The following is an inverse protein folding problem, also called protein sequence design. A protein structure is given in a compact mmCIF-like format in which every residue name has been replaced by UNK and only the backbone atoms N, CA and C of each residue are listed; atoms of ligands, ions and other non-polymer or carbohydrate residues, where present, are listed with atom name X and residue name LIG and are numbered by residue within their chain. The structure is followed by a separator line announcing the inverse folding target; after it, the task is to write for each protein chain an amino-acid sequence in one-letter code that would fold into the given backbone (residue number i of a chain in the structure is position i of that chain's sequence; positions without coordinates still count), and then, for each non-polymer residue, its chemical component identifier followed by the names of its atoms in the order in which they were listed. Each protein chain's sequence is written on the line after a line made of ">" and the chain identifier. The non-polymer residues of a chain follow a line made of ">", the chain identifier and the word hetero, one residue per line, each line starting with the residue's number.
data_IF_278173782244
#
_entry.id   IF_278173782244
#
_cell.length_a   1.000
_cell.length_b   1.000
_cell.length_c   1.000
_cell.angle_alpha   90.00
_cell.angle_beta   90.00
_cell.angle_gamma   90.00
#
_symmetry.space_group_name_H-M   'P 1'
#
loop_
_entity.id
_entity.type
_entity.pdbx_description
1 polymer ?
#
# COMPACT_ATOMS: atom_id res chain seq x y z
N UNK A 1 23.54 8.42 -12.38
CA UNK A 1 22.48 7.51 -13.39
C UNK A 1 22.70 8.62 -14.06
N UNK A 2 22.20 8.53 -15.22
CA UNK A 2 21.98 9.46 -16.81
C UNK A 2 20.80 10.09 -16.30
N UNK A 3 20.56 11.20 -16.74
CA UNK A 3 19.36 12.10 -16.92
C UNK A 3 17.87 10.87 -17.61
N UNK A 4 18.26 10.58 -18.67
CA UNK A 4 17.58 9.23 -19.59
C UNK A 4 17.31 8.08 -18.75
N UNK A 5 17.74 7.79 -18.13
CA UNK A 5 17.52 6.90 -16.94
C UNK A 5 16.70 7.10 -16.26
N UNK A 6 16.68 8.11 -15.23
CA UNK A 6 15.87 8.73 -14.10
C UNK A 6 15.17 8.78 -14.74
N UNK A 7 14.28 9.20 -15.85
CA UNK A 7 13.30 9.43 -16.32
C UNK A 7 12.71 8.49 -16.62
N UNK A 8 13.04 7.64 -17.44
CA UNK A 8 12.21 6.03 -17.75
C UNK A 8 11.89 5.42 -16.33
N UNK A 9 12.70 5.36 -15.54
CA UNK A 9 12.39 4.76 -13.95
C UNK A 9 11.16 5.26 -13.09
N UNK A 10 10.91 6.77 -13.49
CA UNK A 10 10.56 7.61 -12.92
C UNK A 10 9.03 7.63 -13.58
N UNK A 11 9.17 7.30 -15.21
CA UNK A 11 7.82 7.16 -16.01
C UNK A 11 7.32 5.70 -15.58
N UNK A 12 8.12 4.68 -14.82
CA UNK A 12 7.19 3.20 -15.00
C UNK A 12 7.24 3.30 -13.86
N UNK A 13 7.69 4.15 -12.77
CA UNK A 13 7.16 4.41 -11.24
C UNK A 13 5.63 4.66 -11.31
N UNK A 14 5.45 6.02 -12.14
CA UNK A 14 4.25 6.93 -12.64
C UNK A 14 2.77 6.31 -13.26
N UNK A 15 3.51 5.47 -14.20
CA UNK A 15 2.69 4.06 -15.35
C UNK A 15 1.93 3.42 -14.35
N UNK A 16 3.02 2.50 -13.79
CA UNK A 16 2.43 1.45 -12.43
C UNK A 16 1.61 2.18 -11.40
N UNK A 17 1.88 2.80 -10.96
CA UNK A 17 0.85 3.23 -9.41
C UNK A 17 0.18 3.70 -10.13
N UNK A 18 -0.09 4.58 -11.50
CA UNK A 18 -1.21 5.20 -11.95
C UNK A 18 -2.41 3.98 -12.25
N UNK A 19 -1.83 3.24 -13.30
CA UNK A 19 -2.38 1.74 -13.34
C UNK A 19 -3.36 1.03 -12.16
N UNK A 20 -2.11 0.89 -11.14
CA UNK A 20 -2.76 0.69 -10.15
C UNK A 20 -3.85 0.92 -9.51
N UNK A 21 -3.96 2.74 -9.49
CA UNK A 21 -5.19 3.27 -8.67
C UNK A 21 -6.03 3.77 -9.48
N UNK A 22 -5.99 3.45 -11.24
CA UNK A 22 -7.06 3.00 -11.93
C UNK A 22 -7.78 1.91 -12.04
N UNK A 23 -7.01 0.82 -11.73
CA UNK A 23 -7.50 -0.26 -11.58
C UNK A 23 -8.59 -0.68 -10.26
N UNK A 24 -8.17 0.30 -9.54
CA UNK A 24 -8.73 -0.20 -8.23
C UNK A 24 -10.03 0.62 -8.12
N UNK A 25 -9.73 2.12 -8.89
CA UNK A 25 -11.03 2.87 -8.94
C UNK A 25 -11.91 2.36 -10.13
N UNK A 26 -11.47 1.73 -11.45
CA UNK A 26 -12.40 1.13 -12.07
C UNK A 26 -13.20 -0.29 -11.64
N UNK A 27 -12.94 -0.52 -9.98
CA UNK A 27 -14.04 -2.05 -9.42
C UNK A 27 -14.99 -0.80 -8.85
N UNK A 28 -15.52 -0.21 -9.04
CA UNK A 28 -16.88 0.68 -8.64
C UNK A 28 -17.62 -0.37 -9.02
N UNK A 29 -18.81 -0.92 -8.22
CA UNK A 29 -18.92 -0.38 -6.30
C UNK A 29 -18.23 -1.36 -6.10
N UNK A 30 -17.35 -1.57 -4.99
CA UNK A 30 -16.61 -2.29 -4.14
C UNK A 30 -16.93 -3.28 -3.63
N UNK A 31 -16.93 -4.45 -4.81
CA UNK A 31 -17.35 -5.76 -4.13
C UNK A 31 -15.96 -6.17 -3.49
N UNK A 32 -16.32 -6.65 -2.26
CA UNK A 32 -15.59 -7.74 -1.52
C UNK A 32 -14.49 -8.12 -1.69
N UNK A 33 -14.35 -8.66 -2.87
CA UNK A 33 -13.29 -8.98 -3.76
C UNK A 33 -12.18 -7.53 -4.01
N UNK A 34 -11.77 -7.24 -2.85
CA UNK A 34 -10.98 -5.97 -2.46
C UNK A 34 -10.03 -5.95 -3.82
N UNK A 35 -9.11 -6.66 -4.20
CA UNK A 35 -8.04 -6.60 -4.85
C UNK A 35 -8.44 -7.47 -5.99
N UNK A 36 -8.47 -7.35 -7.81
CA UNK A 36 -8.19 -7.96 -8.66
C UNK A 36 -7.09 -8.63 -8.62
N UNK A 37 -7.29 -9.77 -8.82
CA UNK A 37 -5.62 -10.51 -9.64
C UNK A 37 -4.45 -9.64 -10.40
N UNK A 38 -5.04 -9.17 -10.95
CA UNK A 38 -4.35 -8.22 -11.72
C UNK A 38 -3.84 -7.02 -11.12
N UNK A 39 -5.09 -6.46 -10.42
CA UNK A 39 -4.87 -5.01 -9.75
C UNK A 39 -3.26 -5.42 -8.20
N UNK A 40 -3.18 -6.51 -7.96
CA UNK A 40 -2.05 -7.24 -6.95
C UNK A 40 -1.40 -7.29 -8.04
N UNK A 41 -1.09 -7.86 -8.99
CA UNK A 41 0.42 -8.21 -9.79
C UNK A 41 0.89 -6.08 -10.32
N UNK A 42 0.03 -5.50 -10.46
CA UNK A 42 0.24 -3.92 -10.72
C UNK A 42 1.21 -3.14 -9.69
N UNK A 43 0.49 -3.50 -8.33
CA UNK A 43 0.47 -3.08 -6.84
C UNK A 43 2.38 -3.86 -6.83
N UNK A 44 2.36 -5.19 -6.71
CA UNK A 44 3.82 -5.61 -6.61
C UNK A 44 4.73 -5.11 -7.30
N UNK A 45 4.64 -4.91 -8.59
CA UNK A 45 5.35 -4.32 -9.65
C UNK A 45 5.37 -2.81 -9.63
N UNK A 46 4.46 -2.12 -9.18
CA UNK A 46 4.58 -0.74 -8.67
C UNK A 46 5.68 -0.49 -7.26
N UNK A 47 5.29 -1.34 -6.62
CA UNK A 47 6.10 -1.72 -5.13
C UNK A 47 7.87 -1.59 -4.97
N UNK A 48 8.00 -2.90 -6.02
CA UNK A 48 9.16 -3.01 -7.06
C UNK A 48 10.11 -1.80 -7.27
N UNK A 49 9.21 -1.17 -8.25
CA UNK A 49 10.14 0.15 -8.82
C UNK A 49 10.01 1.12 -7.92
N UNK A 50 8.87 1.38 -6.88
CA UNK A 50 9.08 2.19 -6.14
C UNK A 50 10.38 2.30 -4.77
N UNK A 51 10.41 0.61 -4.35
CA UNK A 51 11.68 0.51 -3.71
C UNK A 51 12.92 0.85 -4.46
N UNK A 52 13.27 0.27 -5.49
CA UNK A 52 14.27 0.71 -6.45
C UNK A 52 14.32 2.79 -7.16
N UNK A 53 13.15 3.20 -7.23
CA UNK A 53 13.48 4.81 -6.51
C UNK A 53 13.66 5.11 -5.91
N UNK A 54 13.22 4.85 -4.61
CA UNK A 54 13.73 5.34 -3.04
C UNK A 54 15.28 5.14 -3.11
N UNK A 55 15.51 3.82 -3.68
CA UNK A 55 17.05 3.84 -3.82
C UNK A 55 18.40 4.91 -4.36
N UNK A 56 17.67 4.91 -5.79
CA UNK A 56 18.22 5.31 -7.00
C UNK A 56 17.82 7.07 -7.05
N UNK A 57 16.69 7.27 -6.86
CA UNK A 57 16.64 8.89 -7.06
C UNK A 57 16.44 9.54 -5.98
N UNK A 58 16.37 11.01 -5.73
CA UNK A 58 16.10 11.93 -4.43
C UNK A 58 15.37 11.70 -4.31
N UNK A 59 15.20 12.09 -2.30
CA UNK A 59 13.81 11.92 -1.87
C UNK A 59 12.67 12.56 -2.24
N UNK A 60 13.09 14.13 -2.78
CA UNK A 60 11.69 15.06 -3.14
C UNK A 60 11.53 14.21 -4.99
N UNK A 61 12.31 13.54 -5.17
CA UNK A 61 11.92 13.05 -6.56
C UNK A 61 11.29 12.05 -6.21
N UNK A 62 11.07 11.40 -5.46
CA UNK A 62 10.58 9.69 -5.18
C UNK A 62 9.27 10.05 -4.54
N UNK A 63 9.12 11.32 -3.63
CA UNK A 63 7.95 11.59 -3.04
C UNK A 63 6.71 12.55 -4.33
N UNK A 64 7.60 12.73 -5.13
CA UNK A 64 6.88 13.42 -6.09
C UNK A 64 6.35 12.54 -7.36
N UNK A 65 7.07 11.31 -7.69
CA UNK A 65 6.44 10.20 -7.68
C UNK A 65 5.48 9.38 -7.69
N UNK A 66 5.01 9.31 -5.99
CA UNK A 66 4.32 8.91 -4.89
C UNK A 66 3.13 9.86 -5.63
N UNK A 67 3.08 10.99 -5.32
CA UNK A 67 2.50 12.14 -5.51
C UNK A 67 1.40 11.81 -7.11
N UNK A 68 2.51 11.64 -7.96
CA UNK A 68 1.96 11.81 -9.59
C UNK A 68 1.21 10.37 -9.84
N UNK A 69 1.79 9.66 -9.30
CA UNK A 69 1.18 8.05 -9.37
C UNK A 69 0.01 7.51 -8.55
N UNK A 70 -0.76 8.38 -7.97
CA UNK A 70 -1.78 8.51 -6.76
C UNK A 70 -2.42 9.53 -7.62
N UNK A 71 -2.60 10.41 -8.80
CA UNK A 71 -3.09 11.54 -9.01
C UNK A 71 -4.23 10.41 -10.10
N UNK A 72 -4.73 9.48 -10.25
CA UNK A 72 -6.29 8.76 -10.92
C UNK A 72 -6.96 8.62 -9.89
N UNK A 73 -6.23 8.79 -8.37
CA UNK A 73 -7.59 8.53 -7.69
C UNK A 73 -8.55 10.05 -7.72
N UNK A 74 -8.05 11.16 -7.95
CA UNK A 74 -8.73 12.89 -8.33
C UNK A 74 -9.97 12.39 -9.51
N UNK A 75 -10.10 11.38 -10.04
CA UNK A 75 -10.77 10.63 -11.05
C UNK A 75 -11.90 10.10 -10.56
N UNK A 76 -11.86 9.41 -10.00
CA UNK A 76 -12.64 8.16 -9.22
C UNK A 76 -13.22 8.34 -8.07
N UNK A 77 -13.01 9.24 -6.77
CA UNK A 77 -12.82 9.56 -5.73
C UNK A 77 -14.21 10.51 -5.94
N UNK A 78 -15.45 10.65 -5.43
CA UNK A 78 -16.37 11.44 -5.53
C UNK A 78 -16.14 12.97 -4.20
N UNK A 79 -15.54 12.23 -3.48
CA UNK A 79 -14.95 13.41 -2.69
C UNK A 79 -13.53 13.78 -3.27
N UNK A 80 -13.48 14.80 -4.12
CA UNK A 80 -12.10 15.28 -4.26
C UNK A 80 -11.23 16.02 -3.26
N UNK A 81 -11.48 16.18 -2.11
CA UNK A 81 -10.71 17.07 -1.33
C UNK A 81 -9.79 15.79 -0.84
N UNK A 82 -10.92 14.73 -0.33
CA UNK A 82 -10.43 13.78 0.33
C UNK A 82 -8.97 12.94 -0.72
N UNK A 83 -9.69 12.76 -1.96
CA UNK A 83 -8.55 12.30 -2.97
C UNK A 83 -7.31 13.11 -2.99
N UNK A 84 -7.36 14.20 -2.93
CA UNK A 84 -6.56 15.43 -2.34
C UNK A 84 -5.61 15.21 -1.29
N UNK A 85 -5.91 14.48 -0.33
CA UNK A 85 -5.72 14.36 1.35
C UNK A 85 -4.77 12.85 1.03
N UNK A 86 -5.29 11.82 0.30
CA UNK A 86 -4.81 10.94 0.09
C UNK A 86 -3.20 11.27 -1.11
N UNK A 87 -3.43 11.22 -1.92
CA UNK A 87 -2.68 12.04 -3.13
C UNK A 87 -1.29 12.94 -1.60
N UNK A 88 -1.27 14.24 -0.96
CA UNK A 88 -0.54 14.44 -0.47
C UNK A 88 0.11 14.09 0.88
N UNK A 89 -0.82 13.56 1.07
CA UNK A 89 -0.60 12.46 2.53
C UNK A 89 0.34 11.57 2.30
N UNK A 90 -0.49 10.76 0.92
CA UNK A 90 0.78 9.54 0.75
C UNK A 90 2.39 9.99 0.38
N UNK A 91 2.29 11.21 -0.52
CA UNK A 91 3.84 11.75 -1.21
C UNK A 91 4.46 12.47 0.18
N UNK A 92 3.95 13.49 0.75
CA UNK A 92 4.58 13.81 2.34
C UNK A 92 4.98 12.89 3.22
N UNK A 93 4.20 11.67 3.60
CA UNK A 93 4.31 10.71 4.62
C UNK A 93 5.32 9.61 3.98
N UNK A 94 5.92 9.58 2.35
CA UNK A 94 7.04 8.79 1.68
C UNK A 94 8.39 9.28 1.84
N UNK A 95 8.74 10.78 2.42
CA UNK A 95 10.00 11.01 2.49
C UNK A 95 10.29 10.68 3.86
N UNK A 96 9.17 9.72 5.10
CA UNK A 96 10.18 8.83 5.79
C UNK A 96 10.92 7.66 5.18
N UNK A 97 10.45 7.06 4.65
CA UNK A 97 11.22 6.04 4.31
C UNK A 97 11.83 6.32 3.26
N UNK A 98 11.73 7.36 2.18
CA UNK A 98 13.12 7.28 1.36
C UNK A 98 14.55 8.11 2.32
N UNK A 99 14.22 8.82 3.19
CA UNK A 99 15.26 9.54 3.93
C UNK A 99 15.52 8.01 4.80
N UNK A 100 15.01 6.98 5.20
CA UNK A 100 15.45 6.25 5.91
C UNK A 100 16.30 5.30 5.26
N UNK A 101 16.03 5.05 4.09
CA UNK A 101 16.44 4.38 3.25
C UNK A 101 18.51 5.08 2.73
N UNK A 102 17.80 6.46 2.66
CA UNK A 102 19.05 7.26 2.29
C UNK A 102 20.09 7.36 3.19
N UNK A 103 19.60 7.17 4.26
CA UNK A 103 20.61 7.36 5.62
C UNK A 103 21.46 6.16 5.85
N UNK A 104 20.72 4.96 5.39
CA UNK A 104 20.98 3.31 5.55
C UNK A 104 22.32 3.20 4.44
N UNK A 105 22.02 3.76 3.51
CA UNK A 105 22.72 3.61 2.02
C UNK A 105 24.03 4.18 2.33
N UNK A 106 24.11 5.91 3.02
CA UNK A 106 25.05 6.04 3.31
C UNK A 106 25.82 5.87 5.20
N UNK A 107 25.04 4.89 5.77
CA UNK A 107 25.86 4.44 7.11
C UNK A 107 26.81 2.94 6.74
N UNK A 108 26.31 2.49 5.59
CA UNK A 108 26.61 0.90 5.54
C UNK A 108 28.10 0.97 4.70
N UNK A 109 29.01 0.10 5.12
CA UNK A 109 30.13 -0.42 4.29
C UNK A 109 30.11 -1.17 3.81
N UNK A 110 29.27 -2.10 3.49
CA UNK A 110 28.59 -3.63 2.65
C UNK A 110 27.43 -2.64 2.08
N UNK A 111 27.15 -2.45 0.58
CA UNK A 111 25.96 -2.25 -0.28
C UNK A 111 24.95 -3.08 -0.30
N UNK A 112 23.56 -3.01 0.20
CA UNK A 112 23.00 -4.78 0.13
C UNK A 112 21.38 -4.02 0.10
N UNK A 113 21.03 -4.23 -1.24
CA UNK A 113 19.66 -3.62 -1.61
C UNK A 113 18.43 -4.27 -0.79
N UNK A 114 18.31 -5.75 -0.31
CA UNK A 114 17.63 -6.16 0.72
C UNK A 114 17.28 -5.32 1.81
N UNK A 115 18.77 -5.35 2.30
CA UNK A 115 18.42 -4.97 3.98
C UNK A 115 18.28 -3.78 3.39
N UNK A 116 18.72 -2.64 2.89
CA UNK A 116 18.35 -1.29 2.77
C UNK A 116 16.74 -1.02 2.94
N UNK A 117 15.80 -1.91 2.04
CA UNK A 117 14.23 -1.99 1.60
C UNK A 117 13.95 -2.36 2.89
N UNK A 118 14.44 -3.23 3.74
CA UNK A 118 13.54 -4.11 4.49
C UNK A 118 13.59 -3.02 5.93
N UNK A 119 14.32 -1.75 5.67
CA UNK A 119 14.16 -0.68 6.75
C UNK A 119 13.20 0.39 6.27
N UNK A 120 13.12 0.40 5.10
CA UNK A 120 12.01 1.46 5.12
C UNK A 120 10.36 0.99 4.35
N UNK A 121 10.68 0.11 3.36
CA UNK A 121 9.72 -0.54 2.96
C UNK A 121 8.35 -0.44 3.77
N UNK A 122 8.31 -1.23 5.44
CA UNK A 122 7.22 -1.64 6.06
C UNK A 122 6.78 -0.16 6.24
N UNK A 123 7.51 0.83 6.59
CA UNK A 123 7.04 1.87 6.71
C UNK A 123 6.06 2.35 5.41
N UNK A 124 6.40 2.72 4.30
CA UNK A 124 5.62 2.84 3.32
C UNK A 124 4.32 2.07 3.38
N UNK A 125 4.71 0.41 3.03
CA UNK A 125 3.38 -0.17 2.95
C UNK A 125 2.80 0.31 3.97
N UNK A 126 2.50 0.49 5.41
CA UNK A 126 1.62 1.55 6.60
C UNK A 126 0.76 2.57 6.08
N UNK A 127 1.91 3.64 5.26
CA UNK A 127 1.32 4.70 4.10
C UNK A 127 0.39 4.20 3.45
N UNK A 128 0.56 3.39 2.37
CA UNK A 128 -0.13 2.64 1.52
C UNK A 128 -1.12 2.18 2.26
N UNK A 129 -1.07 1.75 3.84
CA UNK A 129 -2.43 0.53 3.70
C UNK A 129 -3.26 1.75 4.36
N UNK A 130 -3.00 2.66 5.03
CA UNK A 130 -3.72 4.01 5.62
C UNK A 130 -4.42 4.55 4.33
N UNK A 131 -3.90 4.89 3.11
CA UNK A 131 -4.18 5.66 1.99
C UNK A 131 -5.54 4.83 1.22
N UNK A 132 -5.35 2.91 1.68
CA UNK A 132 -5.98 2.85 0.97
C UNK A 132 -7.62 2.60 1.89
N UNK A 133 -6.94 2.75 2.95
CA UNK A 133 -8.29 2.28 4.10
C UNK A 133 -9.25 3.95 3.98
N UNK A 134 -8.57 4.93 3.53
CA UNK A 134 -8.91 6.59 3.67
C UNK A 134 -9.93 6.62 2.04
N UNK A 135 -9.45 5.90 0.88
CA UNK A 135 -9.68 5.70 -0.16
C UNK A 135 -11.01 5.43 -0.23
N UNK A 136 -11.33 3.83 0.74
CA UNK A 136 -12.39 3.37 0.84
C UNK A 136 -13.83 3.85 1.66
N UNK A 137 -13.08 5.51 2.61
CA UNK A 137 -13.84 5.72 3.92
C UNK A 137 -15.21 6.46 3.13
N UNK A 138 -14.86 7.39 2.07
CA UNK A 138 -16.39 8.07 1.98
C UNK A 138 -17.22 7.45 0.84
N UNK A 139 -16.98 5.87 0.87
CA UNK A 139 -18.04 5.49 -0.08
C UNK A 139 -19.01 4.59 1.52
N UNK A 140 -18.97 5.02 2.78
CA UNK A 140 -19.54 4.07 3.35
C UNK A 140 -20.31 5.38 4.48
N UNK A 141 -20.51 6.36 3.99
CA UNK A 141 -21.51 7.31 4.56
C UNK A 141 -23.51 6.39 4.38
N UNK A 142 -23.48 5.46 3.98
CA UNK A 142 -24.35 4.72 4.08
C UNK A 142 -24.15 3.35 4.36
N UNK A 143 -23.25 2.98 4.85
CA UNK A 143 -23.26 1.54 5.49
C UNK A 143 -23.97 0.88 6.22
N UNK A 144 -24.53 0.20 5.80
CA UNK A 144 -25.58 -0.79 6.66
C UNK A 144 -24.55 -1.66 7.73
N UNK A 145 -25.25 -2.49 8.60
CA UNK A 145 -24.68 -3.57 9.11
C UNK A 145 -25.01 -4.63 8.11
N UNK A 146 -25.49 -5.07 6.90
CA UNK A 146 -25.83 -5.61 5.74
C UNK A 146 -24.53 -5.63 5.18
N UNK A 147 -24.00 -4.55 4.95
CA UNK A 147 -22.95 -4.21 4.14
C UNK A 147 -21.30 -4.64 5.17
N UNK A 148 -21.28 -4.71 5.87
CA UNK A 148 -20.33 -5.46 6.92
C UNK A 148 -19.95 -6.62 7.38
N UNK A 149 -21.26 -7.39 6.78
CA UNK A 149 -21.63 -9.10 7.37
C UNK A 149 -22.27 -9.35 6.18
N UNK A 150 -21.89 -9.76 5.06
CA UNK A 150 -22.60 -10.36 3.54
C UNK A 150 -23.24 -11.21 4.31
N UNK A 151 -24.10 -11.74 3.62
CA UNK A 151 -25.00 -12.90 3.28
C UNK A 151 -24.00 -13.99 3.31
N UNK A 152 -23.79 -14.33 1.92
CA UNK A 152 -22.49 -14.91 1.45
C UNK A 152 -21.37 -15.02 2.94
N UNK A 153 -20.74 -14.30 3.51
CA UNK A 153 -19.55 -14.85 4.63
C UNK A 153 -20.75 -15.37 5.75
N UNK A 154 -22.02 -15.18 5.55
CA UNK A 154 -22.53 -15.78 6.82
C UNK A 154 -22.71 -17.16 6.48
N UNK A 155 -23.82 -17.62 5.18
CA UNK A 155 -23.86 -18.93 4.61
C UNK A 155 -22.70 -19.38 4.58
N UNK A 156 -21.41 -18.85 4.49
CA UNK A 156 -20.26 -19.78 4.84
C UNK A 156 -19.83 -20.04 6.54
N UNK A 157 -19.95 -18.99 7.55
CA UNK A 157 -19.94 -19.82 8.57
C UNK A 157 -21.04 -20.04 9.42
N UNK A 158 -22.30 -20.76 8.57
CA UNK A 158 -23.39 -21.21 9.15
C UNK A 158 -22.81 -22.83 8.21
N UNK A 159 -22.32 -22.29 7.29
CA UNK A 159 -22.26 -24.12 6.63
C UNK A 159 -20.87 -24.80 7.61
N UNK A 160 -20.42 -24.14 8.30
CA UNK A 160 -19.31 -24.74 9.29
C UNK A 160 -19.90 -25.36 10.68
N UNK A 161 -21.52 -24.90 10.59
CA UNK A 161 -22.16 -25.80 11.72
C UNK A 161 -22.81 -27.03 11.92
N UNK A 162 -23.12 -27.83 12.42
CA UNK A 162 -23.68 -28.89 11.98
C UNK A 162 -25.18 -29.20 12.17
N UNK A 163 -25.98 -28.05 12.67
CA UNK A 163 -27.50 -28.02 12.42
C UNK A 163 -28.23 -27.05 11.10
N UNK A 164 -29.24 -28.11 10.41
CA UNK A 164 -29.90 -27.41 9.13
C UNK A 164 -30.90 -26.09 10.41
N UNK A 165 -30.67 -25.45 9.93
CA UNK A 165 -31.49 -23.96 10.05
C UNK A 165 -31.90 -23.15 8.87
N UNK A 166 -33.22 -22.56 9.08
CA UNK A 166 -33.30 -21.72 7.62
C UNK A 166 -32.33 -20.54 7.58
N UNK A 167 -31.28 -20.65 6.99
CA UNK A 167 -30.33 -19.32 6.86
C UNK A 167 -30.47 -17.84 6.61
N UNK A 168 -32.00 -17.47 5.41
CA UNK A 168 -31.92 -16.45 5.84
C UNK A 168 -33.20 -15.79 6.51
N UNK A 169 -33.91 -16.67 7.34
CA UNK A 169 -34.07 -16.11 8.64
C UNK A 169 -33.68 -15.98 9.95
N UNK A 170 -32.21 -16.41 9.81
CA UNK A 170 -31.17 -16.18 10.76
C UNK A 170 -30.89 -15.61 10.39
N UNK A 171 -30.08 -15.14 9.19
CA UNK A 171 -29.59 -13.66 8.55
C UNK A 171 -29.97 -12.64 9.41
N UNK A 172 -31.53 -12.60 8.40
CA UNK A 172 -32.07 -10.93 9.13
C UNK A 172 -32.29 -10.81 10.58
N UNK A 173 -32.86 -11.80 11.38
CA UNK A 173 -32.93 -12.02 12.75
C UNK A 173 -31.33 -11.61 13.50
N UNK A 174 -30.49 -12.18 13.02
CA UNK A 174 -29.46 -11.59 13.27
C UNK A 174 -28.88 -10.27 13.48
N UNK A 175 -29.03 -9.97 11.93
CA UNK A 175 -28.75 -8.11 11.25
C UNK A 175 -29.52 -7.01 12.73
N UNK A 176 -31.18 -7.71 12.51
CA UNK A 176 -32.29 -6.86 13.08
C UNK A 176 -31.66 -6.95 14.32
N UNK A 177 -31.10 -7.94 15.25
CA UNK A 177 -30.69 -7.91 17.08
C UNK A 177 -29.33 -7.18 17.29
N UNK A 178 -28.56 -7.26 15.87
CA UNK A 178 -27.24 -6.85 15.80
C UNK A 178 -27.29 -4.84 15.68
N UNK A 179 -28.50 -5.12 15.02
CA UNK A 179 -28.47 -3.34 14.38
C UNK A 179 -29.84 -2.64 15.40
N UNK A 180 -30.40 -3.26 16.81
CA UNK A 180 -31.26 -2.47 17.58
C UNK A 180 -30.26 -2.69 18.98
N UNK A 181 -29.17 -3.49 19.21
CA UNK A 181 -28.36 -3.98 19.91
C UNK A 181 -27.25 -2.67 19.77
N UNK A 182 -26.63 -2.59 18.38
CA UNK A 182 -25.66 -1.57 18.27
C UNK A 182 -25.75 -0.33 17.68
N UNK A 183 -27.11 -0.04 17.52
CA UNK A 183 -27.77 1.30 16.80
C UNK A 183 -27.11 2.71 17.72
N UNK A 184 -26.95 2.49 18.97
CA UNK A 184 -25.79 4.16 19.39
C UNK A 184 -24.56 4.03 18.96
N UNK A 185 -24.17 3.06 18.19
CA UNK A 185 -22.19 2.75 17.74
C UNK A 185 -22.66 2.83 16.51
N UNK A 186 -23.55 2.96 15.27
CA UNK A 186 -23.96 3.03 14.33
C UNK A 186 -23.00 4.05 13.76
N UNK A 187 -22.95 5.53 14.31
CA UNK A 187 -21.87 6.55 13.71
C UNK A 187 -20.39 6.10 14.14
N UNK A 188 -20.12 5.05 14.63
CA UNK A 188 -18.76 4.73 14.48
C UNK A 188 -18.28 3.32 13.87
N UNK A 189 -19.16 3.07 13.10
CA UNK A 189 -19.45 1.67 12.35
C UNK A 189 -18.21 2.13 10.89
N UNK A 190 -18.57 3.49 10.11
CA UNK A 190 -17.28 3.79 9.20
C UNK A 190 -15.60 4.02 10.02
N UNK A 191 -15.67 4.10 11.21
CA UNK A 191 -14.40 4.46 11.63
C UNK A 191 -13.48 2.96 11.64
N UNK A 192 -14.60 2.04 12.66
CA UNK A 192 -14.29 0.89 13.04
C UNK A 192 -13.91 -0.42 11.85
N UNK A 193 -14.52 -0.03 10.40
CA UNK A 193 -14.63 -0.53 9.43
C UNK A 193 -13.27 0.40 8.56
N UNK A 194 -13.26 1.41 8.09
CA UNK A 194 -11.50 2.04 8.12
C UNK A 194 -10.49 0.86 9.00
N UNK A 195 -10.79 0.78 10.27
CA UNK A 195 -9.33 0.64 10.53
C UNK A 195 -9.52 -1.15 10.73
N UNK A 196 -10.25 -1.84 10.44
CA UNK A 196 -10.51 -3.23 9.86
C UNK A 196 -9.88 -3.48 8.26
N UNK A 197 -10.36 -2.85 7.43
CA UNK A 197 -9.56 -2.57 6.03
C UNK A 197 -8.16 -2.07 6.48
N UNK A 198 -7.76 -1.19 7.28
CA UNK A 198 -6.62 -0.89 6.96
C UNK A 198 -5.55 -1.94 7.42
N UNK A 199 -5.63 -3.04 8.67
CA UNK A 199 -5.70 -3.78 9.30
C UNK A 199 -5.52 -5.22 8.44
N UNK A 200 -6.43 -5.26 7.54
CA UNK A 200 -6.24 -5.85 6.86
C UNK A 200 -5.25 -5.87 5.34
N UNK A 201 -4.99 -4.80 4.81
CA UNK A 201 -4.24 -4.09 3.69
C UNK A 201 -2.88 -4.38 4.74
N UNK A 202 -2.57 -3.78 5.66
CA UNK A 202 -1.83 -4.17 6.13
C UNK A 202 -0.98 -5.35 6.28
N UNK A 203 -1.54 -6.38 6.83
CA UNK A 203 -1.66 -8.07 6.70
C UNK A 203 -1.23 -8.03 5.45
N UNK A 204 -2.04 -7.90 4.44
CA UNK A 204 -1.69 -8.10 2.71
C UNK A 204 -0.43 -7.76 2.56
N UNK A 205 -0.28 -6.28 2.94
CA UNK A 205 1.63 -5.40 2.59
C UNK A 205 2.44 -6.18 2.84
N UNK A 206 2.16 -6.79 4.12
CA UNK A 206 3.67 -7.70 4.35
C UNK A 206 4.19 -8.69 3.40
N UNK A 207 3.19 -9.51 3.13
CA UNK A 207 3.33 -10.33 1.81
C UNK A 207 3.46 -10.02 0.69
N UNK A 208 3.00 -8.83 0.26
CA UNK A 208 3.35 -8.25 -0.96
C UNK A 208 4.58 -7.75 -0.49
N UNK A 209 4.69 -7.05 0.16
CA UNK A 209 6.02 -6.13 0.72
C UNK A 209 7.50 -7.05 0.09
N UNK A 210 7.60 -8.29 0.55
CA UNK A 210 8.70 -9.26 0.37
C UNK A 210 8.57 -9.56 -1.01
N UNK A 211 7.48 -9.92 -2.16
CA UNK A 211 7.57 -9.61 -3.29
C UNK A 211 8.46 -8.43 -4.26
N UNK A 212 7.47 -7.45 -3.81
CA UNK A 212 8.30 -5.98 -4.12
C UNK A 212 10.11 -5.63 -3.72
N UNK A 213 9.78 -6.19 -2.81
CA UNK A 213 11.72 -6.32 -2.05
C UNK A 213 12.07 -7.14 -3.34
N UNK A 214 11.55 -8.43 -3.03
CA UNK A 214 12.41 -9.29 -4.17
C UNK A 214 12.78 -8.93 -6.14
N UNK A 215 11.26 -8.32 -6.12
CA UNK A 215 11.58 -7.56 -7.91
C UNK A 215 12.46 -6.51 -7.88
N UNK A 216 12.24 -5.49 -6.82
CA UNK A 216 13.40 -4.53 -6.44
C UNK A 216 14.67 -4.91 -6.59
N UNK A 217 15.36 -6.03 -6.06
CA UNK A 217 16.29 -6.39 -5.81
C UNK A 217 16.70 -7.11 -7.22
N UNK A 218 16.05 -8.18 -7.80
CA UNK A 218 16.22 -8.67 -9.35
C UNK A 218 16.50 -6.97 -10.57
N UNK A 219 15.32 -6.25 -10.19
CA UNK A 219 15.54 -5.12 -11.20
C UNK A 219 16.99 -4.58 -11.00
N UNK A 220 17.14 -4.40 -9.64
CA UNK A 220 18.63 -3.42 -9.32
C UNK A 220 19.75 -4.64 -9.97
N UNK A 221 19.60 -5.88 -9.71
CA UNK A 221 20.82 -6.62 -10.50
C UNK A 221 20.95 -6.45 -11.94
N UNK A 222 19.86 -6.52 -12.86
CA UNK A 222 19.38 -6.42 -14.31
C UNK A 222 20.33 -5.11 -14.36
N UNK A 223 20.52 -3.71 -13.90
CA UNK A 223 20.71 -2.48 -14.09
C UNK A 223 22.19 -2.79 -14.08
N UNK A 224 22.79 -3.82 -12.80
CA UNK A 224 24.02 -3.76 -12.26
C UNK A 224 24.43 -4.21 -13.51
N UNK A 225 23.82 -5.56 -14.25
CA UNK A 225 24.59 -6.49 -15.34
C UNK A 225 24.91 -5.60 -16.82
N UNK A 226 23.42 -4.27 -16.89
CA UNK A 226 23.75 -3.51 -17.95
C UNK A 226 24.35 -2.38 -17.69
N UNK A 227 25.45 -2.68 -16.88
CA UNK A 227 26.23 -1.53 -16.68
C UNK A 227 25.87 -0.14 -16.54
N UNK A 228 24.13 0.20 -16.56
CA UNK A 228 23.67 1.40 -16.31
C UNK A 228 23.87 2.21 -14.36
N UNK A 229 24.33 1.57 -13.73
CA UNK A 229 24.30 1.61 -11.99
C UNK A 229 25.82 0.96 -11.92
N UNK A 230 26.71 1.45 -11.51
CA UNK A 230 28.05 1.09 -10.92
C UNK A 230 28.11 1.43 -9.41
N UNK A 231 28.75 0.51 -8.38
CA UNK A 231 28.88 -0.02 -7.21
C UNK A 231 30.34 0.99 -6.68
N UNK A 232 30.38 2.13 -6.23
CA UNK A 232 32.00 2.49 -5.92
C UNK A 232 32.13 2.53 -4.48
N UNK A 233 33.07 1.62 -4.48
CA UNK A 233 33.61 1.64 -3.31
C UNK A 233 34.64 3.21 -2.81
N UNK A 234 34.25 3.36 -1.79
CA UNK A 234 34.99 4.50 -1.52
C UNK A 234 35.68 4.51 -0.05
N UNK A 235 36.74 4.55 0.04
CA UNK A 235 36.98 4.33 1.82
C UNK A 235 36.88 5.25 2.84
N UNK A 236 36.45 4.95 3.70
CA UNK A 236 35.49 5.59 4.84
C UNK A 236 36.21 5.72 5.92
N UNK A 237 36.96 6.87 6.31
CA UNK A 237 37.74 7.08 7.56
C UNK A 237 37.08 6.60 8.60
N UNK A 238 37.73 5.49 9.43
CA UNK A 238 36.86 4.97 10.46
C UNK A 238 37.43 5.55 11.47
N UNK A 239 36.87 6.16 12.65
CA UNK A 239 36.37 6.78 13.87
C UNK A 239 36.39 5.44 14.72
N UNK A 240 37.74 5.40 15.83
CA UNK A 240 37.63 4.40 16.98
C UNK A 240 37.43 5.40 18.26
N UNK A 241 36.28 4.72 18.80
CA UNK A 241 36.15 5.64 20.36
C UNK A 241 37.37 4.55 21.03
N UNK A 242 38.47 5.05 21.62
CA UNK A 242 39.47 4.79 22.62
C UNK A 242 38.63 4.92 23.90
N UNK A 243 38.49 4.01 25.08
CA UNK A 243 38.46 4.46 26.09
C UNK A 243 39.57 4.29 26.67
N UNK A 244 39.52 5.23 27.99
CA UNK A 244 40.49 5.73 28.67
C UNK A 244 40.28 4.96 29.75
#
# INVERSE_FOLDING_TARGET
>A
MKLWQKLMLSALVVASGGYFWFLLGGAYPPTLELISSLSAVVLVFFLGMLGLAFILLEKNISALLVLLSASPTLLFLGDKYLALGIMLGSATLSFVPAHRIKKEIKSRMIFSVGEMLHKGMPVFLTIMALSLAAFFYPQLEAITFQDVIPESFFEKVLAFLPFEVPEDALYQTSIDLLQERFRSYERYLPVVFVFVVFAAFRTLFILLGWIGIAISWLAFKILLYASVVKISTRPMPQEYIEFK
#
